data_IF_392484176242
#
_entry.id   IF_392484176242
#
_cell.length_a   1.000
_cell.length_b   1.000
_cell.length_c   1.000
_cell.angle_alpha   90.00
_cell.angle_beta   90.00
_cell.angle_gamma   90.00
#
_symmetry.space_group_name_H-M   'P 1'
#
loop_
_entity.id
_entity.type
_entity.pdbx_description
1 polymer ?
#
# COMPACT_ATOMS: atom_id res chain seq x y z
N UNK A 1 57.48 -0.29 55.07
CA UNK A 1 56.77 -0.59 54.46
C UNK A 1 55.07 0.17 54.36
N UNK A 2 54.35 -0.12 53.14
CA UNK A 2 53.74 1.08 52.84
C UNK A 2 52.55 1.39 53.88
N UNK A 3 52.20 2.93 53.84
CA UNK A 3 51.39 2.91 55.42
C UNK A 3 49.91 2.57 54.59
N UNK A 4 49.10 2.38 55.83
CA UNK A 4 48.04 2.05 55.60
C UNK A 4 47.05 3.11 55.23
N UNK A 5 47.00 4.20 55.61
CA UNK A 5 46.64 5.22 55.05
C UNK A 5 46.67 5.55 53.55
N UNK A 6 48.07 5.93 53.29
CA UNK A 6 48.36 6.01 51.95
C UNK A 6 47.21 5.21 50.84
N UNK A 7 47.58 3.80 51.68
CA UNK A 7 46.30 2.31 50.80
C UNK A 7 45.18 2.73 50.67
N UNK A 8 44.64 3.69 51.40
CA UNK A 8 43.85 3.80 51.82
C UNK A 8 43.01 4.65 51.06
N UNK A 9 43.80 6.27 50.67
CA UNK A 9 43.37 7.40 49.64
C UNK A 9 43.55 6.49 48.13
N UNK A 10 44.04 5.83 47.87
CA UNK A 10 44.37 5.14 46.79
C UNK A 10 43.01 4.67 46.07
N UNK A 11 42.59 3.88 47.33
CA UNK A 11 41.42 2.83 46.99
C UNK A 11 40.25 3.94 46.96
N UNK A 12 39.76 4.91 47.57
CA UNK A 12 39.24 5.37 47.31
C UNK A 12 38.82 6.66 46.67
N UNK A 13 40.05 7.07 45.82
CA UNK A 13 40.41 7.66 44.80
C UNK A 13 40.03 6.47 43.61
N UNK A 14 40.38 5.37 43.12
CA UNK A 14 40.06 4.88 41.77
C UNK A 14 38.13 4.01 42.76
N UNK A 15 37.79 4.24 43.72
CA UNK A 15 36.13 3.86 43.47
C UNK A 15 35.43 4.91 43.28
N UNK A 16 36.05 6.41 43.70
CA UNK A 16 35.58 7.80 43.11
C UNK A 16 35.26 7.71 41.51
N UNK A 17 36.73 7.37 40.92
CA UNK A 17 36.87 7.26 39.48
C UNK A 17 36.18 6.52 39.10
N UNK A 18 36.17 5.23 39.36
CA UNK A 18 34.85 4.40 38.77
C UNK A 18 33.21 4.43 39.07
N UNK A 19 33.34 5.37 40.11
CA UNK A 19 31.73 5.79 39.98
C UNK A 19 31.56 6.93 38.78
N UNK A 20 32.34 7.87 39.01
CA UNK A 20 32.00 9.01 38.07
C UNK A 20 32.05 8.52 36.72
N UNK A 21 32.72 7.34 35.99
CA UNK A 21 32.74 6.47 35.04
C UNK A 21 31.54 5.77 34.56
N UNK A 22 30.87 5.17 35.96
CA UNK A 22 29.54 4.66 35.85
C UNK A 22 28.67 5.72 35.64
N UNK A 23 28.80 6.73 36.61
CA UNK A 23 27.60 7.81 36.35
C UNK A 23 27.76 8.74 34.79
N UNK A 24 28.58 8.52 34.07
CA UNK A 24 28.68 9.36 32.93
C UNK A 24 28.42 7.80 31.68
N UNK A 25 28.32 6.91 32.31
CA UNK A 25 28.08 6.08 30.84
C UNK A 25 26.17 6.01 31.17
N UNK A 26 25.75 6.07 32.49
CA UNK A 26 24.41 6.23 32.57
C UNK A 26 23.67 7.76 31.93
N UNK A 27 24.64 8.48 31.94
CA UNK A 27 23.90 9.92 31.21
C UNK A 27 24.18 9.76 30.25
N UNK A 28 25.06 9.43 29.14
CA UNK A 28 25.00 9.25 28.07
C UNK A 28 24.11 8.01 27.38
N UNK A 29 23.62 7.28 28.17
CA UNK A 29 22.68 6.55 27.95
C UNK A 29 21.09 7.05 27.88
N UNK A 30 20.93 7.52 28.75
CA UNK A 30 19.70 8.43 28.61
C UNK A 30 19.64 9.25 27.57
N UNK A 31 20.62 10.16 27.26
CA UNK A 31 20.72 11.31 26.34
C UNK A 31 20.86 10.39 24.97
N UNK A 32 21.22 9.29 24.95
CA UNK A 32 21.16 8.46 23.22
C UNK A 32 19.44 8.06 23.14
N UNK A 33 19.09 7.96 24.15
CA UNK A 33 17.87 6.95 24.07
C UNK A 33 16.61 8.46 23.72
N UNK A 34 17.01 9.58 24.34
CA UNK A 34 15.84 10.77 23.96
C UNK A 34 16.46 11.12 22.41
N UNK A 35 17.89 11.05 22.09
CA UNK A 35 18.10 11.91 21.26
C UNK A 35 17.65 10.86 19.56
N UNK A 36 17.12 9.80 19.32
CA UNK A 36 16.32 8.61 18.16
C UNK A 36 15.00 8.39 18.89
N UNK A 37 14.18 8.88 18.03
CA UNK A 37 12.60 8.86 18.17
C UNK A 37 12.72 7.29 17.71
N UNK A 38 13.47 6.25 17.53
CA UNK A 38 12.89 5.08 17.91
C UNK A 38 14.54 4.16 18.58
N UNK A 39 14.01 3.52 19.47
CA UNK A 39 14.70 2.76 20.15
C UNK A 39 15.56 1.53 19.08
N UNK A 40 16.86 1.27 19.85
CA UNK A 40 17.70 0.21 18.69
C UNK A 40 16.68 -1.25 18.52
N UNK A 41 16.07 -1.49 19.95
CA UNK A 41 15.40 -2.53 19.60
C UNK A 41 14.35 -2.78 18.47
N UNK A 42 14.00 -1.51 18.19
CA UNK A 42 12.70 -1.95 16.77
C UNK A 42 13.47 -2.02 15.76
N UNK A 43 15.03 -1.88 15.75
CA UNK A 43 15.44 -2.41 14.34
C UNK A 43 15.45 -4.29 14.29
N UNK A 44 15.39 -4.77 15.35
CA UNK A 44 15.21 -5.97 15.38
C UNK A 44 14.14 -6.98 15.45
N UNK A 45 13.01 -5.74 15.35
CA UNK A 45 11.39 -6.82 14.96
C UNK A 45 11.59 -6.91 13.85
N UNK A 46 11.00 -8.41 13.12
CA UNK A 46 10.78 -8.49 11.94
C UNK A 46 9.64 -7.63 11.52
N UNK A 47 10.19 -6.99 10.04
CA UNK A 47 9.10 -6.01 9.97
C UNK A 47 7.20 -6.55 9.79
N UNK A 48 6.25 -5.30 10.35
CA UNK A 48 5.22 -6.22 9.67
C UNK A 48 4.46 -6.81 8.51
N UNK A 49 3.84 -7.98 8.54
CA UNK A 49 4.07 -8.40 7.51
C UNK A 49 3.21 -7.63 6.89
N UNK A 50 3.29 -6.68 5.95
CA UNK A 50 2.40 -6.10 4.78
C UNK A 50 1.05 -6.85 4.32
N UNK A 51 0.12 -6.01 4.58
CA UNK A 51 -1.00 -7.11 3.41
C UNK A 51 -0.62 -6.88 2.23
N UNK A 52 -1.20 -7.69 1.37
CA UNK A 52 -0.47 -8.03 -0.21
C UNK A 52 -1.06 -6.33 -0.69
N UNK A 53 -0.28 -6.09 -1.35
CA UNK A 53 -0.66 -4.73 -2.44
C UNK A 53 -1.73 -5.61 -3.53
N UNK A 54 -2.20 -4.37 -3.05
CA UNK A 54 -3.96 -4.65 -4.39
C UNK A 54 -4.20 -3.30 -5.40
N UNK A 55 -4.34 -2.88 -6.24
CA UNK A 55 -4.42 -2.29 -7.16
C UNK A 55 -5.95 -2.10 -7.86
N UNK A 56 -6.74 -1.28 -7.35
CA UNK A 56 -8.10 -1.13 -8.35
C UNK A 56 -8.01 -0.77 -9.78
N UNK A 57 -8.82 -1.54 -10.18
CA UNK A 57 -8.99 -1.86 -11.73
C UNK A 57 -10.61 -1.15 -11.84
N UNK A 58 -11.02 0.07 -12.56
CA UNK A 58 -12.15 0.18 -12.90
C UNK A 58 -12.86 -0.71 -14.11
N UNK A 59 -14.29 -0.98 -13.60
CA UNK A 59 -15.03 -1.59 -14.38
C UNK A 59 -15.72 -0.24 -15.29
N UNK A 60 -15.46 -0.52 -16.67
CA UNK A 60 -16.51 0.64 -17.68
C UNK A 60 -17.55 -0.31 -18.03
N UNK A 61 -19.23 0.27 -17.73
CA UNK A 61 -19.79 -0.16 -18.96
C UNK A 61 -19.59 -0.17 -20.27
N UNK A 62 -19.35 0.99 -21.17
CA UNK A 62 -19.01 1.16 -22.15
C UNK A 62 -17.19 1.10 -22.81
N UNK A 63 -16.58 0.42 -22.05
CA UNK A 63 -15.43 -0.29 -22.22
C UNK A 63 -14.98 -1.27 -22.50
N UNK A 64 -13.57 -1.38 -22.51
CA UNK A 64 -13.20 -2.82 -22.80
C UNK A 64 -12.92 -4.23 -22.01
N UNK A 65 -13.26 -3.34 -20.94
CA UNK A 65 -13.44 -4.04 -19.63
C UNK A 65 -14.75 -3.74 -18.75
N UNK A 66 -15.57 -4.17 -18.94
CA UNK A 66 -16.98 -3.83 -18.71
C UNK A 66 -17.35 -5.22 -17.61
N UNK A 67 -16.95 -5.90 -17.33
CA UNK A 67 -17.47 -7.11 -15.99
C UNK A 67 -16.00 -7.52 -15.43
N UNK A 68 -16.00 -8.11 -14.22
CA UNK A 68 -15.64 -8.88 -13.57
C UNK A 68 -14.60 -10.10 -14.51
N UNK A 69 -15.42 -10.63 -14.98
CA UNK A 69 -15.39 -12.23 -15.87
C UNK A 69 -14.42 -11.23 -16.93
N UNK A 70 -14.58 -10.70 -17.78
CA UNK A 70 -14.14 -9.72 -18.67
C UNK A 70 -12.55 -9.64 -18.43
N UNK A 71 -12.04 -9.11 -16.95
CA UNK A 71 -11.52 -8.40 -16.39
C UNK A 71 -10.30 -9.92 -15.46
N UNK A 72 -11.02 -10.94 -15.52
CA UNK A 72 -10.55 -12.19 -14.70
C UNK A 72 -9.86 -12.67 -16.17
N UNK A 73 -10.61 -12.89 -17.56
CA UNK A 73 -9.95 -13.31 -18.60
C UNK A 73 -8.62 -12.13 -19.33
N UNK A 74 -9.04 -11.05 -19.17
CA UNK A 74 -7.50 -9.90 -19.33
C UNK A 74 -6.82 -10.08 -18.07
N UNK A 75 -6.90 -10.37 -17.31
CA UNK A 75 -5.50 -10.39 -16.39
C UNK A 75 -5.55 -12.51 -15.83
N UNK A 76 -5.96 -12.85 -16.57
CA UNK A 76 -5.62 -14.52 -16.33
C UNK A 76 -5.68 -14.46 -14.61
N UNK A 77 -7.08 -14.43 -14.11
CA UNK A 77 -7.14 -14.86 -12.72
C UNK A 77 -7.73 -15.92 -12.34
N UNK A 78 -6.75 -16.72 -11.30
CA UNK A 78 -7.74 -18.32 -11.30
C UNK A 78 -8.99 -18.00 -11.16
N UNK A 79 -9.11 -17.15 -9.94
CA UNK A 79 -10.81 -16.84 -9.99
C UNK A 79 -11.39 -15.65 -10.38
N UNK A 80 -12.85 -15.17 -9.71
CA UNK A 80 -13.30 -14.11 -10.71
C UNK A 80 -13.12 -13.08 -9.37
N UNK A 81 -12.22 -11.85 -9.59
CA UNK A 81 -12.31 -10.75 -9.43
C UNK A 81 -13.59 -10.37 -8.19
N UNK A 82 -13.21 -9.81 -6.79
CA UNK A 82 -14.35 -9.15 -6.38
C UNK A 82 -14.80 -7.67 -6.92
N UNK A 83 -15.72 -7.98 -7.72
CA UNK A 83 -16.37 -5.88 -7.95
C UNK A 83 -17.18 -5.67 -6.66
N UNK A 84 -16.64 -4.71 -6.36
CA UNK A 84 -16.82 -3.80 -5.19
C UNK A 84 -17.34 -2.20 -5.51
N UNK A 85 -18.32 -2.07 -5.42
CA UNK A 85 -19.23 -0.60 -6.01
C UNK A 85 -18.70 0.35 -4.97
N UNK A 86 -17.80 1.76 -5.42
CA UNK A 86 -16.84 3.00 -4.72
C UNK A 86 -17.58 4.03 -5.62
N UNK A 87 -17.54 4.97 -5.09
CA UNK A 87 -17.33 6.31 -5.70
C UNK A 87 -15.94 6.92 -5.91
N UNK A 88 -16.26 7.36 -7.57
CA UNK A 88 -15.18 8.22 -8.36
C UNK A 88 -15.60 9.83 -7.80
N UNK A 89 -14.83 10.65 -7.64
CA UNK A 89 -14.25 11.63 -7.53
C UNK A 89 -13.69 12.52 -8.75
N UNK A 90 -13.99 13.24 -9.29
CA UNK A 90 -13.57 14.20 -10.38
C UNK A 90 -13.38 15.43 -9.95
N UNK A 91 -12.07 15.20 -10.01
CA UNK A 91 -11.13 16.92 -9.42
C UNK A 91 -11.46 18.50 -9.88
N UNK A 92 -12.47 18.17 -11.20
CA UNK A 92 -12.48 19.37 -11.71
C UNK A 92 -13.40 20.43 -10.89
N UNK A 93 -12.45 21.62 -10.83
CA UNK A 93 -13.14 22.31 -9.93
C UNK A 93 -13.99 23.51 -9.49
N UNK A 94 -15.47 22.96 -10.02
CA UNK A 94 -16.73 23.41 -9.94
C UNK A 94 -18.00 22.38 -9.56
N UNK A 95 -17.92 21.21 -9.88
CA UNK A 95 -18.91 20.19 -9.34
C UNK A 95 -18.68 18.81 -8.84
N UNK A 96 -18.45 18.57 -7.83
CA UNK A 96 -17.56 17.28 -7.36
C UNK A 96 -18.78 16.40 -7.76
N UNK A 97 -19.02 16.05 -8.88
CA UNK A 97 -19.80 15.00 -8.75
C UNK A 97 -19.68 13.29 -8.44
N UNK A 98 -20.11 13.23 -7.32
CA UNK A 98 -19.53 11.91 -6.88
C UNK A 98 -20.63 10.53 -8.14
N UNK A 99 -19.76 9.96 -8.68
CA UNK A 99 -20.18 9.24 -9.57
C UNK A 99 -20.08 7.56 -8.81
N UNK A 100 -21.09 6.88 -8.95
CA UNK A 100 -20.78 5.31 -8.64
C UNK A 100 -20.12 4.56 -9.59
N UNK A 101 -18.91 3.68 -8.91
CA UNK A 101 -18.57 2.99 -9.80
C UNK A 101 -17.84 1.96 -9.17
N UNK A 102 -18.14 1.21 -9.98
CA UNK A 102 -17.50 0.04 -9.64
C UNK A 102 -15.91 -0.82 -10.26
N UNK A 103 -15.10 -0.89 -8.81
CA UNK A 103 -13.59 -1.20 -8.94
C UNK A 103 -13.69 -3.27 -8.56
N UNK A 104 -12.12 -3.34 -9.31
CA UNK A 104 -11.77 -4.90 -8.37
C UNK A 104 -10.61 -4.85 -8.27
N UNK A 105 -10.16 -5.34 -7.41
CA UNK A 105 -9.07 -5.42 -7.16
C UNK A 105 -7.99 -6.49 -7.19
N UNK A 106 -6.73 -6.00 -8.53
CA UNK A 106 -5.84 -6.78 -8.49
C UNK A 106 -4.58 -7.24 -7.85
N UNK A 107 -4.17 -8.07 -8.14
CA UNK A 107 -2.65 -8.50 -7.61
C UNK A 107 -1.61 -7.70 -8.83
N UNK A 108 0.45 -7.57 -8.36
CA UNK A 108 0.76 -7.32 -8.86
C UNK A 108 1.19 -7.88 -10.07
N UNK A 109 0.92 -9.05 -10.32
CA UNK A 109 1.07 -9.91 -11.33
C UNK A 109 0.00 -10.03 -12.27
N UNK A 110 -1.46 -9.57 -11.83
CA UNK A 110 -2.33 -9.99 -12.61
C UNK A 110 -2.57 -8.71 -13.41
N UNK A 111 -1.74 -7.29 -12.84
CA UNK A 111 -2.03 -5.76 -13.10
C UNK A 111 -0.42 -6.07 -14.18
N UNK A 112 0.64 -6.85 -14.45
CA UNK A 112 1.46 -6.51 -15.50
C UNK A 112 0.83 -7.38 -16.40
N UNK A 113 0.32 -8.58 -15.97
CA UNK A 113 -0.37 -9.60 -17.64
C UNK A 113 -1.48 -8.45 -18.02
N UNK A 114 -2.12 -7.52 -17.44
CA UNK A 114 -3.32 -6.62 -18.24
C UNK A 114 -2.52 -5.56 -19.09
N UNK A 115 -1.32 -5.53 -18.43
CA UNK A 115 -0.73 -4.39 -18.85
C UNK A 115 0.23 -5.01 -20.67
N UNK A 116 0.21 -6.38 -20.44
CA UNK A 116 1.26 -6.88 -21.78
C UNK A 116 -0.06 -7.12 -23.04
N UNK A 117 -1.41 -7.16 -22.35
CA UNK A 117 -2.24 -6.74 -23.21
C UNK A 117 -3.45 -5.90 -23.45
N UNK A 118 -3.13 -4.75 -22.52
CA UNK A 118 -4.02 -3.73 -22.48
C UNK A 118 -3.24 -2.54 -22.52
N UNK A 119 -3.61 -1.01 -23.08
CA UNK A 119 -3.21 0.09 -23.01
C UNK A 119 -4.12 0.47 -21.00
N UNK A 120 -3.28 0.89 -20.32
CA UNK A 120 -3.95 0.79 -19.05
C UNK A 120 -3.47 2.41 -18.78
N UNK A 121 -4.30 3.16 -18.53
CA UNK A 121 -4.32 4.84 -17.75
C UNK A 121 -4.21 4.30 -15.84
N UNK A 122 -3.68 5.36 -15.26
CA UNK A 122 -3.41 5.50 -13.98
C UNK A 122 -3.12 6.81 -13.38
N UNK A 123 -4.24 7.17 -12.89
CA UNK A 123 -4.15 8.50 -11.83
C UNK A 123 -5.00 9.62 -12.90
N UNK A 124 -4.24 10.67 -12.91
CA UNK A 124 -4.84 12.15 -13.27
C UNK A 124 -5.28 12.25 -14.64
N UNK A 125 -4.64 11.48 -15.55
CA UNK A 125 -4.71 11.31 -16.82
C UNK A 125 -6.11 11.33 -17.21
N UNK A 126 -7.05 10.80 -16.46
CA UNK A 126 -8.43 10.27 -16.84
C UNK A 126 -9.24 10.45 -15.67
N UNK A 127 -8.85 11.41 -14.75
CA UNK A 127 -9.80 11.66 -13.12
C UNK A 127 -10.05 10.40 -12.86
N UNK A 128 -9.55 9.02 -12.71
CA UNK A 128 -10.03 8.09 -11.88
C UNK A 128 -9.25 8.14 -10.39
N UNK A 129 -10.08 9.03 -10.17
CA UNK A 129 -9.53 8.80 -8.30
C UNK A 129 -10.68 8.13 -7.75
N UNK A 130 -10.58 7.12 -6.72
CA UNK A 130 -11.87 6.57 -6.42
C UNK A 130 -11.94 6.67 -4.51
N UNK A 131 -12.96 6.58 -4.27
CA UNK A 131 -13.06 6.95 -2.52
C UNK A 131 -13.30 5.49 -2.35
N UNK A 132 -12.35 4.55 -1.32
CA UNK A 132 -12.10 3.42 -1.11
C UNK A 132 -12.02 3.38 0.38
N UNK A 133 -12.69 2.59 1.30
CA UNK A 133 -12.82 2.65 2.93
C UNK A 133 -12.15 4.06 3.27
N UNK A 134 -12.89 5.36 2.70
CA UNK A 134 -12.65 6.65 3.29
C UNK A 134 -11.33 7.03 2.77
N UNK A 135 -10.73 6.59 1.92
CA UNK A 135 -9.04 6.97 1.31
C UNK A 135 -9.10 7.28 0.11
N UNK A 136 -9.35 8.17 -0.53
CA UNK A 136 -8.77 8.49 -2.23
C UNK A 136 -7.63 7.63 -2.53
N UNK A 137 -7.82 7.01 -3.47
CA UNK A 137 -7.01 6.19 -4.17
C UNK A 137 -7.28 6.39 -5.84
N UNK A 138 -5.78 6.14 -6.76
CA UNK A 138 -5.71 5.80 -8.09
C UNK A 138 -6.18 4.94 -8.24
N UNK A 139 -7.14 4.55 -9.61
CA UNK A 139 -7.73 3.38 -10.19
C UNK A 139 -6.80 3.42 -11.53
N UNK A 140 -6.53 2.11 -11.94
CA UNK A 140 -6.81 1.73 -13.03
C UNK A 140 -7.70 1.82 -14.49
N UNK A 141 -7.92 2.49 -15.29
CA UNK A 141 -8.45 1.64 -16.43
C UNK A 141 -8.36 1.32 -17.58
N UNK A 142 -8.61 0.82 -18.37
CA UNK A 142 -8.18 -0.32 -19.90
C UNK A 142 -9.08 0.62 -20.67
N UNK A 143 -7.95 1.60 -21.41
CA UNK A 143 -8.28 2.47 -22.46
C UNK A 143 -8.58 1.67 -23.90
N UNK A 144 -7.89 0.40 -23.82
CA UNK A 144 -7.74 -0.04 -25.37
C UNK A 144 -6.78 -1.60 -24.93
N UNK A 145 -7.81 -2.86 -25.91
CA UNK A 145 -6.96 -3.79 -26.10
C UNK A 145 -5.71 -3.91 -27.35
N UNK A 146 -4.71 -4.12 -26.63
CA UNK A 146 -3.79 -4.17 -27.69
C UNK A 146 -4.02 -5.38 -29.17
N UNK A 147 -3.31 -5.55 -30.33
CA UNK A 147 -3.51 -6.01 -31.27
C UNK A 147 -3.66 -7.38 -31.26
N UNK A 148 -4.81 -8.44 -31.46
CA UNK A 148 -5.14 -9.49 -31.41
C UNK A 148 -5.39 -10.39 -30.37
N UNK A 149 -5.81 -9.03 -29.02
CA UNK A 149 -6.20 -9.51 -28.31
C UNK A 149 -7.97 -9.30 -28.04
N UNK A 150 -8.57 -10.48 -28.14
CA UNK A 150 -10.31 -10.38 -28.13
C UNK A 150 -10.96 -11.29 -26.69
N UNK A 151 -11.49 -10.57 -26.36
CA UNK A 151 -12.54 -10.79 -24.78
C UNK A 151 -13.93 -11.13 -25.28
N UNK A 152 -13.89 -12.58 -25.52
CA UNK A 152 -15.15 -12.86 -26.01
C UNK A 152 -16.54 -12.27 -25.33
N UNK A 153 -17.91 -12.04 -26.09
CA UNK A 153 -18.60 -11.24 -25.89
C UNK A 153 -19.80 -11.89 -25.81
N UNK A 154 -19.25 -12.72 -24.47
CA UNK A 154 -20.73 -13.79 -24.12
C UNK A 154 -21.73 -13.22 -22.87
N UNK A 155 -22.11 -12.17 -22.98
CA UNK A 155 -23.01 -11.24 -21.95
C UNK A 155 -24.34 -10.53 -22.70
N UNK A 156 -24.22 -10.24 -23.77
CA UNK A 156 -25.00 -9.83 -24.68
C UNK A 156 -26.86 -10.02 -24.47
N UNK A 157 -26.65 -11.38 -23.88
CA UNK A 157 -27.95 -12.28 -24.41
C UNK A 157 -29.20 -12.32 -23.37
N UNK A 158 -29.46 -11.54 -21.98
CA UNK A 158 -30.20 -11.28 -20.90
C UNK A 158 -31.17 -10.70 -20.84
N UNK A 159 -31.40 -9.61 -22.17
CA UNK A 159 -32.14 -8.36 -21.43
C UNK A 159 -33.70 -8.77 -22.65
N UNK A 160 -33.51 -9.94 -23.29
CA UNK A 160 -35.03 -10.02 -24.55
C UNK A 160 -36.19 -10.61 -24.29
N UNK A 161 -36.27 -11.20 -22.75
CA UNK A 161 -37.45 -12.19 -22.29
C UNK A 161 -38.46 -11.53 -21.76
N UNK A 162 -38.49 -9.72 -21.35
CA UNK A 162 -39.95 -9.58 -20.45
C UNK A 162 -40.72 -8.52 -20.84
N UNK A 163 -40.52 -8.75 -22.29
CA UNK A 163 -41.90 -7.57 -23.18
C UNK A 163 -43.00 -8.72 -23.67
N UNK A 164 -44.08 -9.13 -23.22
CA UNK A 164 -44.51 -9.74 -24.25
C UNK A 164 -45.63 -9.56 -23.44
#
# INVERSE_FOLDING_TARGET
>A
MPDLRHQAIITAAKEAANAEADAAAALSREEEEERYPWPAKAWNSPPPKLAPLRYPVLLTPGGPISSASKLQKLAETESLPEAIETSQVDDDDSNREIKKVTICNVSHNELKKMMEKAELSHGMEENVTVVFNGAMRFAWAVKALKEGVTLGDEDEDEERSLAT
#
